data_IF_778774351072
#
_entry.id   IF_778774351072
#
_cell.length_a   1.000
_cell.length_b   1.000
_cell.length_c   1.000
_cell.angle_alpha   90.00
_cell.angle_beta   90.00
_cell.angle_gamma   90.00
#
_symmetry.space_group_name_H-M   'P 1'
#
loop_
_entity.id
_entity.type
_entity.pdbx_description
1 polymer ?
#
# COMPACT_ATOMS: atom_id res chain seq x y z
N UNK A 1 -15.55 9.75 46.09
CA UNK A 1 -15.39 9.53 44.52
C UNK A 1 -15.22 8.92 43.89
N UNK A 2 -16.27 8.58 42.89
CA UNK A 2 -16.61 7.35 42.12
C UNK A 2 -15.39 6.92 41.21
N UNK A 3 -15.16 5.56 41.42
CA UNK A 3 -14.00 4.96 40.94
C UNK A 3 -14.67 4.93 39.27
N UNK A 4 -13.22 5.20 38.05
CA UNK A 4 -13.61 4.64 36.89
C UNK A 4 -13.61 3.46 36.42
N UNK A 5 -14.61 2.98 35.63
CA UNK A 5 -14.62 1.24 35.31
C UNK A 5 -13.93 1.19 33.92
N UNK A 6 -13.13 0.78 33.79
CA UNK A 6 -12.58 0.24 32.40
C UNK A 6 -12.87 -0.94 31.53
N UNK A 7 -13.14 -0.88 30.34
CA UNK A 7 -13.14 -1.84 29.09
C UNK A 7 -11.61 -2.06 27.96
N UNK A 8 -11.97 -3.14 27.87
CA UNK A 8 -10.96 -3.75 26.56
C UNK A 8 -11.50 -4.08 25.72
N UNK A 9 -11.29 -3.92 24.21
CA UNK A 9 -12.20 -4.94 23.10
C UNK A 9 -11.74 -5.96 23.02
N UNK A 10 -12.77 -6.93 22.97
CA UNK A 10 -12.14 -8.05 22.30
C UNK A 10 -11.75 -8.73 20.79
N UNK A 11 -12.09 -7.61 20.20
CA UNK A 11 -11.48 -7.49 18.69
C UNK A 11 -10.13 -6.49 18.92
N UNK A 12 -9.17 -7.16 18.27
CA UNK A 12 -7.60 -6.53 18.00
C UNK A 12 -7.58 -5.06 17.50
N UNK A 13 -7.76 -4.00 17.86
CA UNK A 13 -7.38 -2.60 16.83
C UNK A 13 -6.00 -2.90 16.13
N UNK A 14 -5.31 -3.83 16.21
CA UNK A 14 -4.11 -4.03 15.23
C UNK A 14 -3.83 -5.50 15.19
N UNK A 15 -3.57 -6.20 14.35
CA UNK A 15 -2.61 -7.36 14.52
C UNK A 15 -1.51 -7.40 13.15
N UNK A 16 -0.49 -7.68 13.99
CA UNK A 16 1.03 -7.73 13.06
C UNK A 16 1.37 -9.54 13.22
N UNK A 17 1.43 -9.80 12.03
CA UNK A 17 1.81 -11.10 11.76
C UNK A 17 3.16 -11.00 10.54
N UNK A 18 4.10 -11.82 11.30
CA UNK A 18 5.39 -12.07 10.44
C UNK A 18 4.89 -12.63 8.87
N UNK A 19 5.21 -11.86 7.73
CA UNK A 19 5.30 -12.62 6.61
C UNK A 19 6.45 -13.22 6.07
N UNK A 20 6.91 -14.56 5.70
CA UNK A 20 7.84 -14.54 5.01
C UNK A 20 8.58 -13.71 3.95
N UNK A 21 7.53 -13.36 3.57
CA UNK A 21 8.26 -12.23 2.79
C UNK A 21 9.06 -10.62 3.56
N UNK A 22 8.84 -11.02 4.90
CA UNK A 22 9.13 -9.49 5.39
C UNK A 22 10.60 -9.35 5.30
N UNK A 23 10.92 -8.56 4.19
CA UNK A 23 12.45 -7.76 4.28
C UNK A 23 12.77 -6.35 4.65
N UNK A 24 13.67 -5.86 4.44
CA UNK A 24 14.07 -4.97 3.92
C UNK A 24 13.63 -3.84 3.20
N UNK A 25 13.63 -3.19 2.86
CA UNK A 25 13.48 -2.06 1.75
C UNK A 25 12.44 -2.73 0.91
N UNK A 26 11.06 -2.75 1.15
CA UNK A 26 9.97 -3.34 0.24
C UNK A 26 8.71 -2.49 -0.03
N UNK A 27 8.40 -2.88 -0.88
CA UNK A 27 6.99 -2.27 -0.98
C UNK A 27 5.70 -2.96 -0.65
N UNK A 28 4.60 -1.94 0.00
CA UNK A 28 3.18 -2.49 0.49
C UNK A 28 2.19 -2.05 -0.28
N UNK A 29 1.17 -2.75 -0.39
CA UNK A 29 0.16 -2.30 -0.98
C UNK A 29 -1.15 -1.95 0.43
N UNK A 30 -1.55 -0.81 0.70
CA UNK A 30 -2.92 -1.30 1.90
C UNK A 30 -4.32 -1.29 0.84
N UNK A 31 -4.75 -1.78 1.36
CA UNK A 31 -6.24 -2.38 0.42
C UNK A 31 -7.08 -2.18 1.95
N UNK A 32 -8.22 -1.97 1.60
CA UNK A 32 -9.39 -1.74 2.08
C UNK A 32 -10.39 -3.04 1.91
N UNK A 33 -11.07 -3.25 3.27
CA UNK A 33 -12.12 -4.17 2.60
C UNK A 33 -13.12 -3.61 2.02
N UNK A 34 -13.20 -2.42 1.02
CA UNK A 34 -14.10 -2.11 0.55
C UNK A 34 -13.67 -1.19 -0.62
N UNK A 35 -14.56 -1.70 -2.20
CA UNK A 35 -14.11 -1.31 -2.82
C UNK A 35 -14.44 0.30 -3.29
N UNK A 36 -13.23 0.94 -4.07
CA UNK A 36 -13.66 2.67 -4.28
C UNK A 36 -13.39 2.64 -5.98
N UNK A 37 -14.76 3.24 -6.52
CA UNK A 37 -14.63 3.14 -8.04
C UNK A 37 -13.55 4.60 -8.10
N UNK A 38 -12.77 4.50 -9.47
CA UNK A 38 -12.48 5.05 -10.46
C UNK A 38 -12.81 6.22 -11.44
N UNK A 39 -12.54 7.25 -12.19
CA UNK A 39 -12.96 7.51 -13.20
C UNK A 39 -13.15 7.35 -14.53
N UNK A 40 -12.62 5.75 -14.55
CA UNK A 40 -12.78 5.03 -15.76
C UNK A 40 -13.69 3.78 -15.53
N UNK A 41 -14.41 4.10 -14.06
CA UNK A 41 -15.63 2.96 -13.65
C UNK A 41 -15.43 2.10 -13.05
N UNK A 42 -13.67 1.96 -13.26
CA UNK A 42 -13.04 0.37 -12.73
C UNK A 42 -13.06 0.48 -10.95
N UNK A 43 -13.43 0.10 -10.37
CA UNK A 43 -13.19 -0.75 -9.07
C UNK A 43 -12.04 -1.07 -8.66
N UNK A 44 -11.39 -0.64 -6.80
CA UNK A 44 -10.11 -1.72 -6.69
C UNK A 44 -10.21 -1.50 -5.05
N UNK A 45 -9.55 -2.68 -4.16
CA UNK A 45 -9.71 -2.11 -2.61
C UNK A 45 -8.40 -1.11 -2.46
N UNK A 46 -7.52 -1.14 -3.23
CA UNK A 46 -6.10 -0.47 -3.08
C UNK A 46 -6.49 0.92 -3.13
N UNK A 47 -6.01 1.25 -1.65
CA UNK A 47 -6.16 2.88 -1.02
C UNK A 47 -4.49 3.75 -1.43
N UNK A 48 -3.40 2.84 -1.27
CA UNK A 48 -2.35 3.27 -0.61
C UNK A 48 -1.36 2.49 -1.62
N UNK A 49 -0.10 2.69 -1.87
CA UNK A 49 1.30 2.31 -2.12
C UNK A 49 2.53 2.97 -2.00
N UNK A 50 3.40 1.88 -1.05
CA UNK A 50 4.13 2.64 -0.68
C UNK A 50 5.37 1.92 -0.81
N UNK A 51 6.64 2.49 -0.16
CA UNK A 51 8.09 1.74 0.89
C UNK A 51 8.40 1.98 1.68
N UNK A 52 8.69 0.87 2.04
CA UNK A 52 9.98 1.06 3.68
C UNK A 52 10.68 2.47 3.57
N UNK A 53 10.82 3.45 4.30
CA UNK A 53 11.96 4.70 4.11
C UNK A 53 13.48 4.27 4.18
N UNK A 54 13.73 5.65 4.74
CA UNK A 54 15.46 5.00 4.78
C UNK A 54 15.56 5.00 5.86
N UNK A 55 15.07 4.47 6.97
CA UNK A 55 15.67 4.11 8.14
C UNK A 55 15.47 2.98 8.14
N UNK A 56 15.41 1.75 8.99
CA UNK A 56 15.38 0.48 8.88
C UNK A 56 13.97 0.21 10.31
N UNK A 57 13.30 1.30 10.29
CA UNK A 57 12.06 1.47 11.33
C UNK A 57 11.15 0.94 10.32
N UNK A 58 10.51 -0.13 11.27
CA UNK A 58 9.83 -1.42 10.62
C UNK A 58 8.18 -1.00 9.96
N UNK A 59 8.80 -1.55 8.40
CA UNK A 59 7.63 -1.70 7.58
C UNK A 59 6.18 -1.41 8.07
N UNK A 60 6.04 -1.99 9.68
CA UNK A 60 4.90 -1.55 9.86
C UNK A 60 4.38 -0.54 10.43
N UNK A 61 5.67 0.38 11.07
CA UNK A 61 5.32 1.58 11.69
C UNK A 61 5.00 2.81 10.47
N UNK A 62 5.02 2.80 9.21
CA UNK A 62 4.86 3.82 8.01
C UNK A 62 3.51 3.12 7.72
N UNK A 63 3.34 1.57 7.51
CA UNK A 63 1.97 0.82 6.68
C UNK A 63 0.82 1.27 7.73
N UNK A 64 1.37 1.16 9.44
CA UNK A 64 0.48 1.90 10.25
C UNK A 64 -0.16 2.95 10.61
N UNK A 65 0.91 3.92 10.44
CA UNK A 65 0.57 5.39 10.31
C UNK A 65 -0.49 5.90 9.72
N UNK A 66 0.11 5.36 7.67
CA UNK A 66 -1.23 5.60 6.66
C UNK A 66 -2.07 5.27 6.77
N UNK A 67 -2.64 3.45 7.34
CA UNK A 67 -3.88 2.86 7.80
C UNK A 67 -4.67 3.52 8.98
N UNK A 68 -3.96 3.97 9.98
CA UNK A 68 -4.85 5.07 10.52
C UNK A 68 -5.05 6.31 10.12
N UNK A 69 -4.37 7.01 9.44
CA UNK A 69 -4.49 8.53 8.88
C UNK A 69 -5.79 7.80 7.54
N UNK A 70 -5.76 6.96 6.68
CA UNK A 70 -6.64 6.76 6.28
C UNK A 70 -8.26 5.83 6.92
N UNK A 71 -8.53 5.26 7.91
CA UNK A 71 -9.60 5.37 9.00
C UNK A 71 -10.25 6.42 8.90
N UNK A 72 -9.39 8.02 9.59
CA UNK A 72 -9.84 8.95 10.04
C UNK A 72 -10.75 9.38 8.84
N UNK A 73 -10.46 9.33 7.26
CA UNK A 73 -11.03 9.53 6.55
C UNK A 73 -11.94 8.68 5.48
N UNK A 74 -11.57 7.44 5.81
CA UNK A 74 -12.52 6.49 5.33
C UNK A 74 -13.77 6.24 6.27
N UNK A 75 -15.10 6.75 5.41
CA UNK A 75 -16.49 6.04 6.00
C UNK A 75 -16.80 4.70 5.47
N UNK A 76 -17.22 4.07 6.11
CA UNK A 76 -17.22 2.50 6.18
C UNK A 76 -16.54 1.46 5.96
N UNK A 77 -15.54 1.97 5.94
CA UNK A 77 -13.93 1.00 5.88
C UNK A 77 -13.84 0.14 7.49
N UNK A 78 -13.65 -0.71 7.56
CA UNK A 78 -13.48 -1.74 8.74
C UNK A 78 -12.46 -2.50 8.89
N UNK A 79 -11.85 -2.42 7.41
CA UNK A 79 -10.25 -3.32 7.84
C UNK A 79 -9.22 -2.67 6.74
N UNK A 80 -7.91 -2.65 6.78
CA UNK A 80 -7.01 -2.03 6.30
C UNK A 80 -5.86 -3.06 6.48
N UNK A 81 -5.97 -4.21 4.78
CA UNK A 81 -5.13 -4.85 4.93
C UNK A 81 -3.62 -4.82 4.27
N UNK A 82 -2.41 -5.03 5.12
CA UNK A 82 -1.10 -4.54 4.26
C UNK A 82 -0.69 -5.88 3.11
N UNK A 83 -0.32 -6.03 2.36
CA UNK A 83 0.08 -6.61 1.22
C UNK A 83 1.71 -6.21 1.34
N UNK A 84 2.47 -6.74 1.36
CA UNK A 84 4.13 -7.00 0.78
C UNK A 84 4.05 -7.50 -0.63
N UNK A 85 4.38 -6.61 -1.41
CA UNK A 85 5.18 -6.72 -2.61
C UNK A 85 6.39 -6.00 -2.96
N UNK A 86 7.33 -7.63 -3.73
CA UNK A 86 8.81 -7.73 -3.09
C UNK A 86 9.50 -8.00 -4.79
N UNK A 87 10.38 -7.75 -4.92
CA UNK A 87 11.11 -8.55 -6.46
C UNK A 87 13.17 -9.28 -5.91
N UNK A 88 13.01 -9.36 -6.88
CA UNK A 88 14.78 -10.15 -6.68
C UNK A 88 15.40 -8.20 -6.56
N UNK A 89 16.79 -8.50 -6.03
CA UNK A 89 17.16 -6.75 -5.38
C UNK A 89 18.41 -7.13 -6.52
N UNK A 90 18.89 -5.77 -7.06
CA UNK A 90 19.82 -5.84 -8.12
C UNK A 90 21.25 -5.34 -7.33
N UNK A 91 22.27 -5.58 -7.85
CA UNK A 91 23.80 -4.65 -7.18
C UNK A 91 23.70 -3.31 -7.67
N UNK A 92 23.64 -2.42 -6.88
CA UNK A 92 23.62 -0.82 -6.78
C UNK A 92 22.13 -0.28 -7.50
N UNK A 93 21.08 -0.96 -7.21
CA UNK A 93 19.83 -0.85 -8.14
C UNK A 93 18.52 -0.28 -6.72
N UNK A 94 18.83 0.84 -6.68
CA UNK A 94 17.16 0.54 -5.36
C UNK A 94 15.87 -0.03 -5.94
N UNK A 95 15.98 -1.63 -6.02
CA UNK A 95 15.17 -2.19 -7.01
C UNK A 95 13.74 -1.83 -6.22
N UNK A 96 13.41 -1.72 -4.58
CA UNK A 96 12.24 -1.41 -4.40
C UNK A 96 11.55 0.16 -4.41
N UNK A 97 12.41 1.07 -4.51
CA UNK A 97 11.70 2.70 -4.87
C UNK A 97 11.27 2.17 -6.66
N UNK A 98 12.31 1.87 -7.70
CA UNK A 98 11.29 1.22 -8.84
C UNK A 98 10.40 0.64 -8.84
N UNK A 99 10.39 -0.60 -7.94
CA UNK A 99 9.24 -0.90 -7.96
C UNK A 99 7.78 -0.29 -7.49
N UNK A 100 8.01 0.54 -6.32
CA UNK A 100 7.18 1.72 -5.82
C UNK A 100 6.31 2.55 -7.62
N UNK A 101 7.52 3.11 -7.76
CA UNK A 101 6.93 4.27 -8.98
C UNK A 101 6.11 3.56 -10.44
N UNK A 102 7.11 2.08 -10.46
CA UNK A 102 6.65 0.98 -11.53
C UNK A 102 5.13 0.95 -11.25
N UNK A 103 4.42 0.41 -10.14
CA UNK A 103 3.00 0.02 -9.50
C UNK A 103 2.11 1.32 -9.47
N UNK A 104 2.96 2.51 -9.00
CA UNK A 104 2.31 3.40 -9.17
C UNK A 104 1.53 3.95 -10.35
N UNK A 105 2.85 3.80 -11.55
CA UNK A 105 2.67 4.01 -13.18
C UNK A 105 1.12 3.32 -13.51
N UNK A 106 1.27 1.75 -13.49
CA UNK A 106 0.19 1.01 -13.72
C UNK A 106 -0.71 1.24 -13.41
N UNK A 107 -0.99 1.72 -11.89
CA UNK A 107 -2.36 1.95 -11.12
C UNK A 107 -2.72 3.00 -12.00
N UNK A 108 -1.61 4.17 -12.19
CA UNK A 108 -2.47 5.34 -12.96
C UNK A 108 -2.97 5.03 -14.46
N UNK A 109 -2.04 4.45 -14.88
CA UNK A 109 -2.47 3.86 -16.54
C UNK A 109 -3.87 3.15 -16.59
N UNK A 110 -4.45 1.94 -15.47
CA UNK A 110 -5.41 1.53 -15.04
C UNK A 110 -6.72 2.10 -14.80
N UNK A 111 -6.33 3.32 -13.95
CA UNK A 111 -7.42 3.62 -13.31
C UNK A 111 -7.68 5.41 -13.66
N UNK A 112 -6.25 5.86 -14.30
CA UNK A 112 -6.73 6.79 -14.55
C UNK A 112 -6.22 8.19 -13.55
N UNK A 113 -6.42 7.75 -12.30
CA UNK A 113 -5.89 8.72 -10.83
C UNK A 113 -4.76 7.42 -10.10
N UNK A 114 -4.33 8.74 -9.22
CA UNK A 114 -3.06 7.62 -8.01
C UNK A 114 -4.04 6.67 -7.28
N UNK A 115 -4.21 6.57 -5.97
CA UNK A 115 -4.66 5.42 -5.25
C UNK A 115 -5.19 6.48 -4.39
N UNK A 116 -6.11 6.82 -3.65
CA UNK A 116 -6.88 7.90 -3.36
C UNK A 116 -5.83 8.14 -1.82
N UNK A 117 -5.17 7.73 -1.17
CA UNK A 117 -3.92 8.09 0.05
C UNK A 117 -2.69 8.70 -1.09
N UNK A 118 -2.33 8.21 -2.18
CA UNK A 118 -1.22 8.59 -2.22
C UNK A 118 -0.93 10.13 -3.01
N UNK A 119 -0.56 11.10 -2.28
CA UNK A 119 -0.55 12.30 -2.19
C UNK A 119 0.42 12.71 -3.25
N UNK A 120 -0.25 14.04 -4.29
CA UNK A 120 -0.39 14.18 -5.88
C UNK A 120 1.64 14.72 -5.94
N UNK A 121 2.39 14.50 -4.72
CA UNK A 121 3.61 14.63 -5.03
C UNK A 121 4.37 13.78 -5.55
N UNK A 122 5.34 13.61 -6.49
CA UNK A 122 6.67 12.47 -6.73
C UNK A 122 5.90 11.48 -6.47
N UNK A 123 6.09 10.51 -8.07
CA UNK A 123 7.18 10.54 -8.47
C UNK A 123 7.21 9.76 -9.51
N UNK A 124 6.07 10.31 -10.65
CA UNK A 124 6.60 9.77 -11.99
C UNK A 124 7.93 10.17 -12.75
N UNK A 125 8.88 10.11 -12.54
CA UNK A 125 10.02 10.45 -12.29
C UNK A 125 11.26 9.41 -13.34
N UNK A 126 10.38 8.43 -13.77
CA UNK A 126 11.28 7.50 -14.29
C UNK A 126 10.64 6.63 -15.16
N UNK A 127 10.72 7.23 -16.36
CA UNK A 127 10.29 6.33 -17.77
C UNK A 127 11.00 5.15 -17.84
N UNK A 128 11.88 4.75 -17.09
CA UNK A 128 13.12 4.04 -17.55
C UNK A 128 12.68 2.95 -15.45
N UNK A 129 11.65 3.33 -15.18
CA UNK A 129 11.13 2.65 -13.76
C UNK A 129 10.23 1.21 -14.62
N UNK A 130 9.71 1.55 -16.02
CA UNK A 130 8.54 1.04 -16.43
C UNK A 130 9.43 -0.16 -17.50
N UNK A 131 10.73 -0.29 -17.43
CA UNK A 131 11.24 -0.99 -18.50
C UNK A 131 12.04 -2.18 -17.47
N UNK A 132 12.18 -1.75 -15.75
CA UNK A 132 12.92 -2.69 -15.24
C UNK A 132 11.82 -4.12 -15.06
N UNK A 133 10.58 -3.74 -14.84
CA UNK A 133 9.63 -4.72 -14.92
C UNK A 133 8.37 -4.81 -15.72
N UNK A 134 7.94 -6.53 -16.14
CA UNK A 134 6.88 -6.54 -17.21
C UNK A 134 5.57 -6.00 -16.75
N UNK A 135 5.19 -5.14 -17.63
CA UNK A 135 3.90 -4.65 -17.44
C UNK A 135 2.91 -5.52 -16.87
N UNK A 136 2.58 -6.76 -17.60
CA UNK A 136 1.72 -7.85 -17.29
C UNK A 136 2.09 -8.34 -15.63
N UNK A 137 3.09 -8.26 -15.00
CA UNK A 137 3.58 -8.34 -14.15
C UNK A 137 2.93 -7.40 -12.67
N UNK A 138 3.22 -6.31 -13.26
CA UNK A 138 2.50 -4.86 -12.39
C UNK A 138 0.86 -5.19 -12.47
N UNK A 139 0.54 -5.53 -13.38
CA UNK A 139 -1.08 -5.48 -13.88
C UNK A 139 -1.80 -6.53 -13.23
N UNK A 140 -0.62 -8.00 -12.79
CA UNK A 140 -1.18 -8.96 -12.63
C UNK A 140 -1.66 -8.89 -10.71
N UNK A 141 -0.37 -7.84 -10.37
CA UNK A 141 -0.23 -7.72 -8.90
C UNK A 141 -1.66 -6.87 -8.66
N UNK A 142 -1.94 -5.97 -9.46
CA UNK A 142 -3.25 -4.60 -9.15
C UNK A 142 -5.08 -5.79 -9.43
N UNK A 143 -4.89 -6.04 -10.43
CA UNK A 143 -5.40 -6.98 -10.20
C UNK A 143 -6.33 -8.14 -9.04
N UNK A 144 -5.26 -8.58 -8.28
CA UNK A 144 -6.09 -9.20 -7.42
C UNK A 144 -6.76 -8.05 -6.21
N UNK A 145 -6.71 -7.26 -6.46
CA UNK A 145 -7.39 -6.41 -5.31
C UNK A 145 -8.65 -5.61 -6.23
N UNK A 146 -9.09 -6.08 -7.50
CA UNK A 146 -10.14 -5.93 -8.53
C UNK A 146 -11.54 -6.56 -7.65
N UNK A 147 -12.59 -5.71 -8.52
CA UNK A 147 -14.43 -6.74 -8.20
C UNK A 147 -14.32 -7.40 -9.19
#
# INVERSE_FOLDING_TARGET
MRKLRMKCSNDALLTVQRSKQWIQKMVYILAADKYFKYPNGRKTRVIYIGTTGKSAGRPATSAVGKASDAFANLRGVRRIDVHIVTCQQRKAVQTWKHLESALLAAFRGRYFQLPTYNRKKGSVKYAEDIILFQRKALDNVLKRFES
#
